data_IF_539741469093
#
_entry.id   IF_539741469093
#
_cell.length_a   1.000
_cell.length_b   1.000
_cell.length_c   1.000
_cell.angle_alpha   90.00
_cell.angle_beta   90.00
_cell.angle_gamma   90.00
#
_symmetry.space_group_name_H-M   'P 1'
#
loop_
_entity.id
_entity.type
_entity.pdbx_description
1 polymer ?
#
# COMPACT_ATOMS: atom_id res chain seq x y z
N UNK A 1 10.81 -8.67 9.12
CA UNK A 1 10.50 -7.02 8.63
C UNK A 1 9.30 -6.84 8.12
N UNK A 2 9.10 -5.45 8.46
CA UNK A 2 7.34 -5.39 8.35
C UNK A 2 7.00 -4.60 7.05
N UNK A 3 6.19 -4.98 5.80
CA UNK A 3 6.56 -4.71 4.51
C UNK A 3 5.78 -3.23 4.91
N UNK A 4 5.44 -2.71 3.63
CA UNK A 4 4.83 -1.59 3.79
C UNK A 4 3.17 -1.39 4.10
N UNK A 5 2.42 -2.40 3.41
CA UNK A 5 1.06 -2.62 3.52
C UNK A 5 0.79 -2.68 5.18
N UNK A 6 1.61 -3.29 6.12
CA UNK A 6 1.44 -3.72 7.14
C UNK A 6 1.72 -1.94 8.07
N UNK A 7 2.85 -1.27 7.78
CA UNK A 7 3.19 -0.19 7.83
C UNK A 7 1.84 1.19 7.70
N UNK A 8 1.20 0.87 6.39
CA UNK A 8 0.03 1.59 6.34
C UNK A 8 -1.58 1.45 7.28
N UNK A 9 -1.34 -0.26 7.39
CA UNK A 9 -2.51 -0.78 8.07
C UNK A 9 -2.33 -0.33 9.70
N UNK A 10 -1.03 -0.55 10.33
CA UNK A 10 -0.54 0.00 11.50
C UNK A 10 -1.02 1.63 12.11
N UNK A 11 -0.38 2.15 11.31
CA UNK A 11 -1.10 3.56 11.42
C UNK A 11 -2.40 4.37 11.40
N UNK A 12 -3.27 3.48 10.24
CA UNK A 12 -4.52 4.08 9.84
C UNK A 12 -5.40 3.48 10.87
N UNK A 13 -5.18 1.83 11.23
CA UNK A 13 -5.57 1.56 12.55
C UNK A 13 -5.19 2.19 13.77
N UNK A 14 -4.72 3.05 14.00
CA UNK A 14 -4.13 3.38 15.15
C UNK A 14 -4.96 5.07 15.31
N UNK A 15 -4.47 5.59 14.06
CA UNK A 15 -5.26 6.89 13.98
C UNK A 15 -7.21 6.96 13.80
N UNK A 16 -7.46 5.85 13.39
CA UNK A 16 -8.98 6.09 12.91
C UNK A 16 -9.41 4.81 13.63
N UNK A 17 -9.12 4.12 14.42
CA UNK A 17 -9.90 2.54 14.63
C UNK A 17 -11.42 2.25 13.88
N UNK A 18 -10.80 2.32 12.52
CA UNK A 18 -11.90 1.69 11.57
C UNK A 18 -12.59 0.33 12.04
N UNK A 19 -13.62 0.53 11.62
CA UNK A 19 -14.87 -1.10 11.67
C UNK A 19 -13.89 -2.15 10.87
N UNK A 20 -13.87 -1.42 9.48
CA UNK A 20 -13.13 -2.83 8.49
C UNK A 20 -11.89 -1.65 7.42
N UNK A 21 -11.15 -2.33 7.52
CA UNK A 21 -9.65 -1.32 6.69
C UNK A 21 -8.64 -2.86 5.54
N UNK A 22 -9.18 -2.51 4.57
CA UNK A 22 -8.63 -3.06 3.11
C UNK A 22 -7.68 -2.43 2.58
N UNK A 23 -6.48 -2.64 2.15
CA UNK A 23 -5.31 -2.47 1.29
C UNK A 23 -4.63 -3.49 0.62
N UNK A 24 -4.67 -2.63 -1.06
CA UNK A 24 -4.55 -3.96 -1.86
C UNK A 24 -2.52 -2.98 -2.21
N UNK A 25 -1.87 -3.79 -2.65
CA UNK A 25 -0.92 -3.61 -3.56
C UNK A 25 -1.08 -3.41 -4.70
N UNK A 26 -1.63 -2.51 -5.74
CA UNK A 26 -1.74 -2.55 -7.21
C UNK A 26 -0.65 -1.94 -8.02
N UNK A 27 0.85 -1.90 -7.16
CA UNK A 27 2.20 -1.57 -8.25
C UNK A 27 2.30 -2.13 -9.16
N UNK A 28 2.01 -3.34 -9.38
CA UNK A 28 2.18 -4.46 -10.53
C UNK A 28 1.01 -3.98 -11.79
N UNK A 29 0.27 -3.23 -11.53
CA UNK A 29 -1.03 -2.73 -12.38
C UNK A 29 -0.31 -1.56 -13.15
N UNK A 30 0.71 -0.48 -11.89
CA UNK A 30 1.44 0.32 -12.54
C UNK A 30 3.06 0.26 -12.79
N UNK A 31 3.36 -1.10 -13.25
CA UNK A 31 4.88 -1.54 -13.79
C UNK A 31 5.51 -0.83 -14.44
N UNK A 32 4.47 -0.56 -15.01
CA UNK A 32 5.39 0.48 -16.79
C UNK A 32 5.44 1.52 -17.07
N UNK A 33 5.76 2.41 -16.22
CA UNK A 33 5.70 3.48 -15.90
C UNK A 33 7.01 4.14 -16.20
N UNK A 34 7.59 4.69 -17.49
CA UNK A 34 8.72 5.32 -17.75
C UNK A 34 10.08 5.31 -16.49
N UNK A 35 9.24 6.15 -15.12
CA UNK A 35 9.79 6.44 -13.86
C UNK A 35 10.46 5.35 -12.86
N UNK A 36 10.54 3.69 -13.50
CA UNK A 36 10.60 3.04 -12.71
C UNK A 36 11.93 2.20 -12.89
N UNK A 37 12.54 2.49 -13.68
CA UNK A 37 13.72 2.03 -14.38
C UNK A 37 14.83 2.40 -12.37
N UNK A 38 15.27 1.26 -12.54
CA UNK A 38 16.58 0.97 -11.17
C UNK A 38 15.37 1.17 -9.61
N UNK A 39 14.50 1.45 -9.55
CA UNK A 39 13.42 0.75 -8.36
C UNK A 39 12.78 -0.34 -8.01
N UNK A 40 13.13 -1.00 -6.57
CA UNK A 40 12.55 -2.20 -6.57
C UNK A 40 11.10 -2.37 -6.95
N UNK A 41 10.74 -3.68 -7.19
CA UNK A 41 9.36 -3.89 -8.01
C UNK A 41 8.08 -3.88 -6.74
N UNK A 42 6.71 -3.94 -7.13
CA UNK A 42 6.08 -3.53 -5.79
C UNK A 42 6.26 -2.06 -4.65
N UNK A 43 5.50 -1.91 -3.48
CA UNK A 43 4.77 -1.07 -2.71
C UNK A 43 5.07 0.61 -3.23
N UNK A 44 4.04 1.07 -4.17
CA UNK A 44 3.95 2.42 -4.94
C UNK A 44 3.37 2.73 -4.83
N UNK A 45 2.60 1.67 -5.24
CA UNK A 45 0.74 2.44 -5.35
C UNK A 45 -0.06 1.34 -4.32
N UNK A 46 -1.02 2.20 -3.68
CA UNK A 46 -1.98 1.18 -3.03
C UNK A 46 -3.40 1.49 -3.25
N UNK A 47 -4.33 0.89 -3.17
CA UNK A 47 -6.13 1.03 -3.09
C UNK A 47 -6.42 1.01 -1.43
N UNK A 48 -6.76 1.66 -1.23
CA UNK A 48 -7.08 1.57 0.47
C UNK A 48 -8.76 1.84 0.34
N UNK A 49 -9.42 1.34 1.28
CA UNK A 49 -10.95 1.15 1.50
C UNK A 49 -10.81 0.87 2.90
N UNK A 50 -11.82 1.87 3.64
CA UNK A 50 -12.04 2.61 5.18
C UNK A 50 -13.31 2.67 5.51
N UNK A 51 -14.19 1.91 6.43
CA UNK A 51 -15.03 2.11 6.95
C UNK A 51 -15.16 2.83 8.58
#
# INVERSE_FOLDING_TARGET
MMNRVERIKAKLEAAFQPSMLEIEDESRRHANHAGRQGLPAGETHYKVAMV
#
